data_IF_618448840252
#
_entry.id   IF_618448840252
#
_cell.length_a   1.000
_cell.length_b   1.000
_cell.length_c   1.000
_cell.angle_alpha   90.00
_cell.angle_beta   90.00
_cell.angle_gamma   90.00
#
_symmetry.space_group_name_H-M   'P 1'
#
loop_
_entity.id
_entity.type
_entity.pdbx_description
1 polymer ?
#
# COMPACT_ATOMS: atom_id res chain seq x y z
N UNK A 1 18.44 -9.52 -23.25
CA UNK A 1 18.55 -9.93 -21.53
C UNK A 1 19.58 -9.64 -20.64
N UNK A 2 20.66 -9.12 -21.77
CA UNK A 2 21.61 -8.21 -20.97
C UNK A 2 21.62 -6.92 -20.20
N UNK A 3 20.73 -6.49 -21.22
CA UNK A 3 20.03 -5.44 -20.13
C UNK A 3 19.21 -5.01 -19.60
N UNK A 4 18.46 -6.25 -19.41
CA UNK A 4 17.43 -6.29 -18.31
C UNK A 4 18.04 -6.33 -17.17
N UNK A 5 19.02 -6.86 -16.98
CA UNK A 5 20.21 -7.65 -15.69
C UNK A 5 21.10 -6.88 -15.43
N UNK A 6 21.35 -5.78 -16.01
CA UNK A 6 22.12 -4.10 -15.87
C UNK A 6 20.64 -3.49 -15.23
N UNK A 7 19.93 -3.27 -16.24
CA UNK A 7 18.77 -2.56 -15.21
C UNK A 7 18.37 -2.93 -13.57
N UNK A 8 18.40 -4.15 -13.69
CA UNK A 8 18.12 -4.69 -12.61
C UNK A 8 18.60 -4.63 -11.36
N UNK A 9 19.88 -4.85 -11.61
CA UNK A 9 21.28 -4.36 -11.07
C UNK A 9 21.15 -2.69 -9.84
N UNK A 10 20.87 -2.02 -11.00
CA UNK A 10 19.86 -0.71 -10.07
C UNK A 10 19.29 -0.76 -9.25
N UNK A 11 18.18 -1.76 -9.00
CA UNK A 11 17.52 -1.76 -7.67
C UNK A 11 18.34 -2.09 -6.63
N UNK A 12 19.16 -2.69 -6.82
CA UNK A 12 19.95 -3.15 -5.36
C UNK A 12 20.68 -2.46 -4.65
N UNK A 13 21.39 -1.62 -5.70
CA UNK A 13 22.43 -0.01 -4.89
C UNK A 13 21.37 0.88 -4.67
N UNK A 14 20.23 1.18 -5.23
CA UNK A 14 19.29 2.03 -4.29
C UNK A 14 18.39 1.72 -2.97
N UNK A 15 18.99 0.35 -2.33
CA UNK A 15 18.03 0.17 -0.79
C UNK A 15 18.37 1.36 0.08
N UNK A 16 19.91 1.88 0.50
CA UNK A 16 19.98 3.29 0.70
C UNK A 16 18.56 3.91 1.28
N UNK A 17 18.38 4.08 0.37
CA UNK A 17 17.31 5.21 0.54
C UNK A 17 15.11 4.55 1.18
N UNK A 18 15.26 3.54 1.15
CA UNK A 18 13.84 2.52 1.31
C UNK A 18 13.77 3.23 2.64
N UNK A 19 14.70 3.30 3.43
CA UNK A 19 14.15 3.96 5.16
C UNK A 19 13.53 5.77 4.34
N UNK A 20 14.50 6.42 3.87
CA UNK A 20 14.05 7.90 3.14
C UNK A 20 12.42 7.48 3.01
N UNK A 21 12.50 7.14 1.74
CA UNK A 21 11.27 7.13 1.10
C UNK A 21 9.89 6.53 1.79
N UNK A 22 10.36 5.79 2.88
CA UNK A 22 8.87 5.35 4.10
C UNK A 22 8.95 5.76 4.92
N UNK A 23 9.56 6.81 5.28
CA UNK A 23 9.24 7.97 6.19
C UNK A 23 8.71 8.82 5.08
N UNK A 24 8.97 9.64 3.97
CA UNK A 24 8.02 10.51 3.64
C UNK A 24 7.11 9.96 2.93
N UNK A 25 6.59 8.47 2.93
CA UNK A 25 5.45 8.19 2.53
C UNK A 25 4.34 8.66 3.28
N UNK A 26 4.95 7.80 5.08
CA UNK A 26 4.34 7.80 6.10
C UNK A 26 4.12 9.01 6.20
N UNK A 27 4.72 9.83 6.53
CA UNK A 27 5.20 11.33 7.27
C UNK A 27 4.86 12.31 6.62
N UNK A 28 5.14 12.33 5.05
CA UNK A 28 4.68 13.48 4.01
C UNK A 28 2.95 13.23 4.11
N UNK A 29 3.55 12.13 2.89
CA UNK A 29 2.04 12.07 1.78
C UNK A 29 0.65 11.43 2.62
N UNK A 30 1.21 10.98 3.84
CA UNK A 30 -0.14 10.22 4.42
C UNK A 30 -0.34 11.10 5.97
N UNK A 31 0.57 11.78 6.87
CA UNK A 31 -0.16 11.91 7.76
C UNK A 31 -0.11 13.46 7.79
N UNK A 32 1.02 14.05 7.10
CA UNK A 32 0.22 15.63 6.89
C UNK A 32 -1.11 16.26 5.97
N UNK A 33 -1.06 14.99 4.29
CA UNK A 33 -1.95 14.81 3.94
C UNK A 33 -3.29 14.77 4.77
N UNK A 34 -3.46 14.27 5.71
CA UNK A 34 -4.31 14.16 6.80
C UNK A 34 -5.31 12.30 6.30
N UNK A 35 -4.18 11.71 5.95
CA UNK A 35 -4.89 10.41 4.84
C UNK A 35 -5.77 10.82 3.66
N UNK A 36 -5.61 11.84 2.98
CA UNK A 36 -6.62 12.12 2.08
C UNK A 36 -5.91 11.56 0.51
N UNK A 37 -5.07 11.02 0.44
CA UNK A 37 -4.79 10.35 -0.78
C UNK A 37 -4.97 8.84 -0.56
N UNK A 38 -4.74 8.41 0.45
CA UNK A 38 -4.89 7.17 1.03
C UNK A 38 -6.01 6.93 0.75
N UNK A 39 -6.94 7.32 1.25
CA UNK A 39 -8.67 7.64 1.33
C UNK A 39 -8.81 7.36 0.06
N UNK A 40 -8.31 8.60 -0.74
CA UNK A 40 -9.15 8.46 -2.45
C UNK A 40 -8.57 6.92 -3.18
N UNK A 41 -7.33 6.71 -2.78
CA UNK A 41 -6.62 5.38 -3.40
C UNK A 41 -7.54 4.16 -2.77
N UNK A 42 -7.48 4.03 -1.79
CA UNK A 42 -8.18 2.85 -1.31
C UNK A 42 -9.54 2.62 -1.53
N UNK A 43 -10.21 4.20 -1.35
CA UNK A 43 -11.61 4.02 -2.20
C UNK A 43 -11.74 3.56 -4.07
N UNK A 44 -10.66 3.79 -4.49
CA UNK A 44 -10.68 3.60 -5.69
C UNK A 44 -10.80 1.73 -5.67
N UNK A 45 -10.07 1.53 -5.17
CA UNK A 45 -9.70 -0.21 -5.28
C UNK A 45 -11.02 -0.68 -4.30
N UNK A 46 -11.84 0.18 -3.26
CA UNK A 46 -12.70 -0.56 -3.17
C UNK A 46 -14.21 -0.48 -4.20
N UNK A 47 -14.47 0.71 -4.95
CA UNK A 47 -15.16 0.99 -6.15
C UNK A 47 -15.29 -0.18 -6.92
N UNK A 48 -13.34 -0.52 -7.25
CA UNK A 48 -13.36 -1.22 -8.34
C UNK A 48 -13.82 -3.19 -7.71
N UNK A 49 -13.65 -3.39 -6.94
CA UNK A 49 -13.99 -4.59 -6.04
C UNK A 49 -15.38 -4.32 -6.05
N UNK A 50 -16.21 -3.34 -5.90
CA UNK A 50 -17.59 -3.70 -5.65
C UNK A 50 -17.94 -3.84 -7.10
N UNK A 51 -17.37 -2.87 -8.23
CA UNK A 51 -18.28 -3.50 -9.60
C UNK A 51 -17.86 -4.62 -10.27
N UNK A 52 -16.60 -5.91 -9.35
CA UNK A 52 -15.61 -6.87 -9.93
C UNK A 52 -16.81 -7.82 -9.48
N UNK A 53 -17.34 -7.56 -7.76
CA UNK A 53 -18.48 -8.61 -7.62
C UNK A 53 -19.95 -9.01 -8.33
N UNK A 54 -20.02 -9.60 -9.78
CA UNK A 54 -20.87 -9.60 -10.23
C UNK A 54 -22.04 -10.39 -9.18
N UNK A 55 -23.28 -10.09 -8.93
CA UNK A 55 -24.27 -10.48 -8.27
C UNK A 55 -25.49 -10.45 -9.27
N UNK A 56 -25.44 -12.39 -9.84
CA UNK A 56 -25.32 -13.06 -9.20
C UNK A 56 -24.54 -14.59 -10.29
N UNK A 57 -23.84 -13.92 -11.15
CA UNK A 57 -23.24 -14.87 -12.13
C UNK A 57 -21.67 -15.00 -12.50
N UNK A 58 -21.29 -13.89 -10.77
CA UNK A 58 -19.69 -14.17 -11.39
C UNK A 58 -18.64 -15.66 -11.03
N UNK A 59 -17.73 -15.54 -11.85
CA UNK A 59 -16.78 -16.85 -11.86
C UNK A 59 -16.12 -16.71 -10.10
N UNK A 60 -16.08 -17.40 -9.28
CA UNK A 60 -15.47 -18.17 -8.22
C UNK A 60 -14.08 -17.35 -7.66
N UNK A 61 -12.87 -17.30 -8.73
CA UNK A 61 -11.96 -16.73 -8.74
C UNK A 61 -12.06 -14.96 -8.56
N UNK A 62 -13.37 -14.31 -9.61
CA UNK A 62 -13.22 -13.07 -9.43
C UNK A 62 -14.01 -12.64 -8.03
N UNK A 63 -14.99 -13.72 -7.76
CA UNK A 63 -15.21 -12.85 -6.00
C UNK A 63 -14.00 -13.44 -4.84
N UNK A 64 -13.44 -14.09 -5.22
CA UNK A 64 -12.17 -14.20 -4.09
C UNK A 64 -11.02 -12.93 -4.48
N UNK A 65 -10.50 -12.79 -5.91
CA UNK A 65 -10.09 -11.43 -5.86
C UNK A 65 -10.43 -10.40 -4.84
N UNK A 66 -11.92 -9.84 -5.71
CA UNK A 66 -12.61 -8.82 -5.18
C UNK A 66 -12.48 -8.83 -3.80
N UNK A 67 -12.60 -9.91 -2.93
CA UNK A 67 -13.01 -9.59 -1.57
C UNK A 67 -11.29 -9.03 -1.15
N UNK A 68 -10.25 -10.17 -1.87
CA UNK A 68 -8.84 -10.03 -1.58
C UNK A 68 -8.86 -8.47 -1.51
N UNK A 69 -8.95 -7.28 -2.26
CA UNK A 69 -9.13 -6.58 -2.87
C UNK A 69 -9.39 -5.45 -1.75
N UNK A 70 -10.76 -5.60 -1.12
CA UNK A 70 -11.34 -5.44 0.01
C UNK A 70 -10.52 -5.41 1.05
N UNK A 71 -10.18 -6.44 1.38
CA UNK A 71 -9.32 -6.89 2.74
C UNK A 71 -7.71 -5.92 2.83
N UNK A 72 -7.48 -6.33 1.38
CA UNK A 72 -5.84 -5.08 1.43
C UNK A 72 -6.12 -3.79 1.42
N UNK A 73 -7.47 -2.71 1.17
CA UNK A 73 -7.19 -1.89 1.01
C UNK A 73 -7.69 -1.37 2.57
N UNK A 74 -8.83 -1.94 3.33
CA UNK A 74 -9.30 -2.07 5.03
C UNK A 74 -8.20 -1.86 5.62
N UNK A 75 -7.55 -3.10 5.28
CA UNK A 75 -6.09 -3.34 6.23
C UNK A 75 -5.11 -1.92 6.21
N UNK A 76 -4.62 -1.60 4.86
CA UNK A 76 -3.88 -0.82 4.60
C UNK A 76 -4.32 0.45 5.13
N UNK A 77 -5.55 1.16 5.28
CA UNK A 77 -6.40 1.62 6.17
C UNK A 77 -5.77 2.11 7.49
N UNK A 78 -5.88 0.74 7.97
CA UNK A 78 -6.04 0.32 9.17
C UNK A 78 -4.72 0.50 9.99
N UNK A 79 -3.62 0.23 9.17
CA UNK A 79 -2.18 0.00 9.42
C UNK A 79 -1.44 1.56 9.13
N UNK A 80 -2.05 2.44 8.22
CA UNK A 80 -1.70 4.01 8.26
C UNK A 80 -2.23 4.76 9.70
N UNK A 81 -3.73 4.73 10.02
CA UNK A 81 -4.31 4.99 11.10
C UNK A 81 -3.27 4.47 12.52
N UNK A 82 -3.34 3.43 12.46
CA UNK A 82 -2.27 2.45 13.88
C UNK A 82 -1.11 3.11 13.56
N UNK A 83 -0.13 3.70 12.41
CA UNK A 83 1.05 4.21 12.59
C UNK A 83 1.13 5.57 13.12
N UNK A 84 -0.23 6.60 12.53
CA UNK A 84 -0.48 7.91 13.12
C UNK A 84 -0.47 7.82 14.80
N UNK A 85 -1.39 6.89 15.20
CA UNK A 85 -1.41 6.89 17.11
C UNK A 85 -0.39 6.62 17.53
N UNK A 86 0.18 5.57 16.72
CA UNK A 86 1.44 5.49 17.81
C UNK A 86 2.50 6.48 17.77
N UNK A 87 2.96 7.45 16.66
CA UNK A 87 3.42 8.00 16.36
C UNK A 87 3.20 9.59 17.31
N UNK A 88 2.08 9.47 17.61
CA UNK A 88 1.28 10.74 18.60
C UNK A 88 2.26 10.14 20.73
N UNK A 89 2.63 8.96 20.35
CA UNK A 89 3.08 8.79 21.30
C UNK A 89 4.69 8.26 21.46
N UNK A 90 4.68 7.94 20.39
CA UNK A 90 6.70 7.81 20.27
C UNK A 90 6.70 7.73 18.81
N UNK A 91 7.27 8.99 18.44
CA UNK A 91 7.72 9.49 17.05
C UNK A 91 8.95 8.11 16.77
N UNK A 92 9.60 7.27 17.16
CA UNK A 92 10.70 6.40 16.88
C UNK A 92 9.73 5.15 16.50
N UNK A 93 8.88 4.76 16.73
CA UNK A 93 7.60 4.21 16.26
C UNK A 93 7.24 4.00 15.08
N UNK A 94 7.01 5.18 14.15
CA UNK A 94 6.45 5.70 12.89
C UNK A 94 8.28 5.27 12.09
N UNK A 95 8.95 5.77 12.70
CA UNK A 95 10.20 5.23 12.00
C UNK A 95 10.70 3.43 11.90
N UNK A 96 10.42 2.92 12.86
CA UNK A 96 10.74 1.54 12.96
C UNK A 96 9.46 0.72 11.74
N UNK A 97 8.37 1.21 11.93
CA UNK A 97 7.14 0.73 11.38
C UNK A 97 6.64 1.35 9.39
N UNK A 98 7.69 2.13 9.28
CA UNK A 98 7.89 2.92 8.24
C UNK A 98 7.83 2.03 6.98
N UNK A 99 9.15 1.46 6.85
CA UNK A 99 9.80 0.00 5.70
C UNK A 99 8.95 -0.76 5.50
N UNK A 100 7.77 -1.22 6.96
CA UNK A 100 7.07 -2.25 6.64
C UNK A 100 5.33 -1.53 5.98
N UNK A 101 5.11 -0.53 6.19
CA UNK A 101 3.94 0.01 5.67
C UNK A 101 4.07 0.71 3.90
N UNK A 102 5.39 0.74 3.95
CA UNK A 102 6.02 0.79 2.61
C UNK A 102 5.55 -0.02 1.53
N UNK A 103 6.30 -1.46 2.10
CA UNK A 103 6.45 -2.39 1.58
C UNK A 103 4.88 -3.30 1.49
N UNK A 104 4.31 -2.99 2.25
CA UNK A 104 2.49 -3.19 2.37
C UNK A 104 1.56 -2.26 1.29
N UNK A 105 2.25 -0.87 1.39
CA UNK A 105 1.67 -0.31 -0.11
C UNK A 105 2.18 -0.42 -1.30
N UNK A 106 3.30 -0.93 -1.24
CA UNK A 106 3.87 -1.63 -2.86
C UNK A 106 2.79 -2.84 -3.20
N UNK A 107 2.73 -3.57 -2.18
CA UNK A 107 1.87 -4.96 -2.46
C UNK A 107 0.41 -4.95 -2.71
N UNK A 108 0.20 -4.06 -2.07
CA UNK A 108 -1.84 -3.33 -2.40
C UNK A 108 -1.57 -3.20 -3.43
N UNK A 109 -0.70 -1.94 -3.62
CA UNK A 109 -0.81 -1.38 -4.97
C UNK A 109 -0.81 -2.36 -5.88
N UNK A 110 0.51 -3.20 -6.31
CA UNK A 110 0.51 -4.56 -7.13
C UNK A 110 -0.79 -4.87 -7.25
N UNK A 111 -1.22 -5.37 -6.63
CA UNK A 111 -2.11 -6.65 -6.60
C UNK A 111 -3.54 -5.64 -7.13
N UNK A 112 -4.04 -4.44 -7.05
CA UNK A 112 -4.63 -3.60 -7.87
C UNK A 112 -4.41 -3.73 -8.79
N UNK A 113 -3.14 -3.54 -9.15
CA UNK A 113 -3.03 -3.48 -11.44
C UNK A 113 -2.63 -4.46 -11.60
N UNK A 114 -2.78 -5.64 -10.92
CA UNK A 114 -2.88 -7.31 -11.35
C UNK A 114 -4.56 -7.45 -11.51
#
# INVERSE_FOLDING_TARGET
MEQILRDSRIATLYEGTTGIQALDLIGRKVLMDRFAQLKIFTGEMLSFAAKSLPWPRGNKTQRKQAWTLVKLALKWRYLGYKLAMQGKRNPDAVGAGSADFLMYSGYAYMAFMW
#
